data_IF_394698499078
#
_entry.id   IF_394698499078
#
_cell.length_a   1.000
_cell.length_b   1.000
_cell.length_c   1.000
_cell.angle_alpha   90.00
_cell.angle_beta   90.00
_cell.angle_gamma   90.00
#
_symmetry.space_group_name_H-M   'P 1'
#
loop_
_entity.id
_entity.type
_entity.pdbx_description
1 polymer ?
#
# COMPACT_ATOMS: atom_id res chain seq x y z
N UNK A 1 -21.33 -6.47 12.68
CA UNK A 1 -21.18 -6.36 13.81
C UNK A 1 -19.80 -6.00 14.13
N UNK A 2 -19.61 -4.68 14.51
CA UNK A 2 -18.59 -4.28 14.47
C UNK A 2 -17.59 -3.24 15.81
N UNK A 3 -16.39 -3.27 15.79
CA UNK A 3 -16.16 -2.71 17.05
C UNK A 3 -14.62 -2.10 16.90
N UNK A 4 -14.68 -0.95 17.29
CA UNK A 4 -14.11 -0.15 17.20
C UNK A 4 -13.89 0.76 18.77
N UNK A 5 -12.54 0.44 19.82
CA UNK A 5 -12.37 0.76 20.68
C UNK A 5 -12.79 2.25 22.05
N UNK A 6 -14.15 3.14 21.08
CA UNK A 6 -14.40 4.07 21.83
C UNK A 6 -15.57 4.47 21.13
N UNK A 7 -15.15 4.55 20.03
CA UNK A 7 -16.27 5.38 18.63
C UNK A 7 -17.52 4.05 18.59
N UNK A 8 -17.42 3.33 18.46
CA UNK A 8 -18.80 2.00 18.77
C UNK A 8 -19.63 2.03 19.58
N UNK A 9 -18.78 2.05 21.09
CA UNK A 9 -19.44 2.23 22.18
C UNK A 9 -20.37 3.14 22.30
N UNK A 10 -19.27 4.16 22.33
CA UNK A 10 -20.33 5.96 22.00
C UNK A 10 -21.71 5.63 21.28
N UNK A 11 -21.36 5.01 20.25
CA UNK A 11 -22.37 5.17 19.04
C UNK A 11 -23.60 3.78 19.10
N UNK A 12 -22.99 2.71 19.60
CA UNK A 12 -23.86 2.02 20.37
C UNK A 12 -24.81 2.07 21.80
N UNK A 13 -24.01 2.96 22.70
CA UNK A 13 -24.83 3.56 23.63
C UNK A 13 -25.55 4.95 23.24
N UNK A 14 -25.78 5.47 21.98
CA UNK A 14 -26.82 6.27 21.20
C UNK A 14 -28.11 5.67 21.17
N UNK A 15 -27.71 4.27 20.90
CA UNK A 15 -28.92 3.64 20.07
C UNK A 15 -29.61 2.57 20.62
N UNK A 16 -28.67 2.05 21.83
CA UNK A 16 -29.03 0.62 22.72
C UNK A 16 -28.72 1.18 24.02
N UNK A 17 -29.39 0.25 24.89
CA UNK A 17 -29.00 0.46 26.70
C UNK A 17 -27.78 0.26 26.99
N UNK A 18 -27.54 0.60 28.11
CA UNK A 18 -25.98 0.38 28.66
C UNK A 18 -25.74 -0.86 28.65
N UNK A 19 -27.28 -1.77 29.19
CA UNK A 19 -27.23 -3.72 29.36
C UNK A 19 -26.83 -4.39 28.36
N UNK A 20 -27.91 -3.90 27.01
CA UNK A 20 -27.68 -4.24 25.96
C UNK A 20 -26.24 -4.51 25.27
N UNK A 21 -25.06 -2.93 25.04
CA UNK A 21 -24.32 -2.98 25.31
C UNK A 21 -22.85 -4.05 25.77
N UNK A 22 -23.60 -4.24 27.22
CA UNK A 22 -22.72 -5.32 27.81
C UNK A 22 -22.37 -6.56 27.98
N UNK A 23 -24.06 -6.91 27.20
CA UNK A 23 -24.31 -8.19 26.80
C UNK A 23 -23.63 -9.07 25.24
N UNK A 24 -23.53 -7.74 24.64
CA UNK A 24 -22.91 -7.62 22.99
C UNK A 24 -21.26 -7.63 23.50
N UNK A 25 -20.46 -6.78 24.18
CA UNK A 25 -19.21 -6.48 24.39
C UNK A 25 -18.44 -7.60 24.59
N UNK A 26 -19.08 -8.53 25.80
CA UNK A 26 -18.23 -9.57 26.77
C UNK A 26 -17.95 -10.90 25.54
N UNK A 27 -18.75 -11.35 24.86
CA UNK A 27 -18.89 -12.18 23.84
C UNK A 27 -17.53 -12.29 22.84
N UNK A 28 -17.50 -10.53 22.98
CA UNK A 28 -16.24 -10.47 21.62
C UNK A 28 -14.49 -9.87 22.51
N UNK A 29 -14.83 -9.63 23.57
CA UNK A 29 -13.29 -9.26 24.34
C UNK A 29 -12.96 -10.92 25.61
N UNK A 30 -13.87 -11.53 24.50
CA UNK A 30 -12.90 -13.49 25.03
C UNK A 30 -11.94 -13.02 24.28
N UNK A 31 -10.65 -13.02 24.77
CA UNK A 31 -9.28 -13.13 24.53
C UNK A 31 -9.22 -14.44 24.98
N UNK A 32 -7.91 -14.94 23.84
CA UNK A 32 -7.22 -16.05 24.42
C UNK A 32 -5.87 -15.38 24.15
N UNK A 33 -4.88 -15.90 25.10
CA UNK A 33 -3.16 -15.76 25.16
C UNK A 33 -2.80 -16.23 24.28
N UNK A 34 -2.05 -15.70 23.10
CA UNK A 34 -1.15 -16.64 22.44
C UNK A 34 0.21 -17.53 23.27
N UNK A 35 0.97 -17.76 22.54
CA UNK A 35 1.71 -18.56 23.06
C UNK A 35 3.20 -17.48 23.44
N UNK A 36 3.23 -16.26 23.61
CA UNK A 36 3.71 -15.78 24.25
C UNK A 36 3.11 -14.67 25.26
N UNK A 37 2.02 -15.34 25.73
CA UNK A 37 1.00 -14.89 26.36
C UNK A 37 0.42 -13.46 25.91
N UNK A 38 0.52 -13.14 25.28
CA UNK A 38 -0.36 -11.59 24.39
C UNK A 38 -1.72 -11.83 24.51
N UNK A 39 -3.00 -11.15 25.22
CA UNK A 39 -4.09 -10.88 24.72
C UNK A 39 -4.46 -10.95 23.33
N UNK A 40 -4.84 -11.87 23.21
CA UNK A 40 -5.53 -11.76 21.45
C UNK A 40 -7.36 -11.79 21.25
N UNK A 41 -7.87 -10.60 20.55
CA UNK A 41 -8.97 -11.44 19.87
C UNK A 41 -9.85 -12.51 19.40
N UNK A 42 -10.83 -13.16 19.67
CA UNK A 42 -11.15 -14.35 18.86
C UNK A 42 -11.43 -13.67 17.37
N UNK A 43 -11.95 -12.63 17.01
CA UNK A 43 -11.87 -12.19 15.98
C UNK A 43 -10.94 -11.21 15.59
N UNK A 44 -10.39 -11.98 13.94
CA UNK A 44 -9.54 -11.57 13.89
C UNK A 44 -9.88 -9.65 13.09
N UNK A 45 -10.72 -9.77 12.46
CA UNK A 45 -11.36 -8.38 12.10
C UNK A 45 -12.46 -7.58 11.93
N UNK A 46 -12.32 -6.48 12.09
CA UNK A 46 -13.72 -5.71 12.49
C UNK A 46 -13.81 -4.88 11.77
N UNK A 47 -15.11 -4.27 11.51
CA UNK A 47 -16.04 -3.00 10.44
C UNK A 47 -16.86 -2.80 10.54
N UNK A 48 -16.45 -1.53 10.81
CA UNK A 48 -17.61 0.09 11.26
C UNK A 48 -18.16 0.77 10.12
N UNK A 49 -19.59 0.73 10.05
CA UNK A 49 -20.07 2.13 8.81
C UNK A 49 -20.99 2.63 9.29
N UNK A 50 -21.51 3.74 8.60
CA UNK A 50 -22.45 4.49 8.96
C UNK A 50 -23.46 4.34 7.51
N UNK A 51 -23.05 3.86 6.18
CA UNK A 51 -23.99 3.62 5.42
C UNK A 51 -23.71 4.81 4.36
N UNK A 52 -22.29 5.68 4.31
CA UNK A 52 -21.81 6.56 3.82
C UNK A 52 -20.68 6.32 3.02
N UNK A 53 -21.12 6.69 1.60
CA UNK A 53 -20.16 6.24 0.69
C UNK A 53 -18.53 7.16 0.86
N UNK A 54 -17.39 6.28 0.88
CA UNK A 54 -16.26 6.86 1.30
C UNK A 54 -15.81 8.15 0.51
N UNK A 55 -15.65 8.91 1.10
CA UNK A 55 -14.89 10.94 1.13
C UNK A 55 -13.86 11.25 1.36
N UNK A 56 -12.80 11.35 1.15
CA UNK A 56 -11.39 11.19 1.75
C UNK A 56 -11.33 12.80 2.45
N UNK A 57 -12.27 13.43 2.23
CA UNK A 57 -12.85 14.83 2.80
C UNK A 57 -13.46 14.58 3.93
N UNK A 58 -14.01 13.76 4.36
CA UNK A 58 -14.67 12.98 5.78
C UNK A 58 -14.22 11.96 6.46
N UNK A 59 -13.16 11.83 6.52
CA UNK A 59 -12.44 11.21 7.24
C UNK A 59 -12.80 9.91 8.20
N UNK A 60 -13.80 10.59 9.22
CA UNK A 60 -14.10 9.75 10.53
C UNK A 60 -15.52 9.24 10.24
N UNK A 61 -16.13 9.97 9.15
CA UNK A 61 -17.75 10.38 8.97
C UNK A 61 -18.42 9.42 7.73
N UNK A 62 -17.25 8.51 6.66
CA UNK A 62 -17.39 7.61 5.33
C UNK A 62 -16.80 6.91 5.05
N UNK A 63 -17.25 5.71 4.30
CA UNK A 63 -16.58 4.66 3.78
C UNK A 63 -17.13 3.49 4.95
N UNK A 64 -16.64 2.57 4.39
CA UNK A 64 -16.27 1.28 5.79
C UNK A 64 -14.68 1.23 6.48
N UNK A 65 -15.38 1.23 7.60
CA UNK A 65 -13.88 1.06 8.23
C UNK A 65 -13.61 -0.10 8.76
N UNK A 66 -12.22 -0.59 9.00
CA UNK A 66 -11.46 -1.79 9.28
C UNK A 66 -10.32 -1.90 10.02
N UNK A 67 -10.79 -2.79 10.73
CA UNK A 67 -9.55 -3.12 11.15
C UNK A 67 -9.22 -4.61 11.44
N UNK A 68 -7.64 -4.76 11.13
CA UNK A 68 -7.46 -5.73 12.00
C UNK A 68 -6.67 -6.00 12.98
N UNK A 69 -7.39 -6.51 14.06
CA UNK A 69 -7.19 -6.38 15.48
C UNK A 69 -6.32 -7.60 15.80
N UNK A 70 -5.52 -8.32 15.09
CA UNK A 70 -4.55 -9.49 15.46
C UNK A 70 -3.20 -8.75 15.94
N UNK A 71 -3.17 -7.46 15.73
CA UNK A 71 -1.84 -6.83 15.74
C UNK A 71 -2.87 -5.15 16.43
N UNK A 72 -2.53 -5.29 17.40
CA UNK A 72 -3.09 -4.16 18.69
C UNK A 72 -2.39 -2.68 17.61
N UNK A 73 -1.50 -2.94 17.48
CA UNK A 73 -0.71 -1.43 16.63
C UNK A 73 -1.36 -1.00 14.88
N UNK A 74 -2.23 -2.13 14.78
CA UNK A 74 -3.00 -1.50 13.58
C UNK A 74 -4.36 -0.49 13.70
N UNK A 75 -3.64 0.69 12.92
CA UNK A 75 -5.05 1.54 13.55
C UNK A 75 -6.24 1.21 12.48
N UNK A 76 -7.04 1.91 12.99
CA UNK A 76 -8.29 1.31 11.89
C UNK A 76 -8.35 2.50 10.41
N UNK A 77 -9.20 2.12 9.38
CA UNK A 77 -8.57 2.45 8.01
C UNK A 77 -10.08 2.73 7.34
N UNK A 78 -10.41 3.95 6.94
CA UNK A 78 -11.52 3.87 5.68
C UNK A 78 -11.71 3.82 4.46
N UNK A 79 -12.69 2.45 3.96
CA UNK A 79 -12.14 1.86 2.84
C UNK A 79 -13.59 2.19 1.86
N UNK A 80 -13.37 2.12 0.72
CA UNK A 80 -14.61 2.36 -0.27
C UNK A 80 -15.21 1.88 -0.45
N UNK A 81 -14.72 -0.41 -0.34
CA UNK A 81 -15.58 -1.23 -0.39
C UNK A 81 -15.21 -2.08 0.53
N UNK A 82 -15.84 -3.34 0.93
CA UNK A 82 -15.92 -4.56 1.34
C UNK A 82 -14.67 -5.68 1.06
N UNK A 83 -13.60 -5.53 2.00
CA UNK A 83 -13.11 -7.10 1.18
C UNK A 83 -14.14 -8.27 0.75
N UNK A 84 -13.72 -9.06 -0.20
CA UNK A 84 -14.22 -10.23 -0.74
C UNK A 84 -13.96 -11.28 0.46
N UNK A 85 -15.16 -12.49 0.79
CA UNK A 85 -14.39 -13.60 1.23
C UNK A 85 -13.11 -13.79 1.13
N UNK A 86 -12.56 -14.58 -0.11
CA UNK A 86 -11.60 -14.86 -0.53
C UNK A 86 -10.40 -14.09 -0.31
N UNK A 87 -10.59 -12.35 -0.10
CA UNK A 87 -9.88 -11.65 0.59
C UNK A 87 -9.28 -12.08 1.74
N UNK A 88 -10.00 -11.80 2.44
CA UNK A 88 -10.33 -12.24 4.21
C UNK A 88 -9.51 -13.30 4.48
N UNK A 89 -10.16 -14.47 3.68
CA UNK A 89 -9.28 -16.12 4.06
C UNK A 89 -7.86 -15.68 3.63
N UNK A 90 -7.43 -15.06 2.54
CA UNK A 90 -6.06 -14.71 2.23
C UNK A 90 -5.24 -13.99 3.56
N UNK A 91 -5.88 -12.89 4.16
CA UNK A 91 -5.69 -12.29 4.86
C UNK A 91 -5.38 -13.21 6.20
N UNK A 92 -6.22 -14.03 6.53
CA UNK A 92 -6.27 -14.85 7.63
C UNK A 92 -5.00 -15.74 8.02
N UNK A 93 -4.70 -16.28 6.29
CA UNK A 93 -3.34 -17.51 6.16
C UNK A 93 -2.11 -16.67 6.67
N UNK A 94 -2.15 -15.19 6.04
CA UNK A 94 -0.80 -14.53 6.63
C UNK A 94 -0.18 -14.23 7.81
N UNK A 95 0.52 -13.67 8.05
CA UNK A 95 1.27 -13.65 9.32
C UNK A 95 2.17 -12.45 9.59
N UNK A 96 1.90 -11.05 9.34
CA UNK A 96 2.60 -10.50 9.25
C UNK A 96 3.45 -9.61 10.40
N UNK A 97 3.63 -10.41 11.34
CA UNK A 97 4.09 -10.17 12.56
C UNK A 97 5.86 -11.25 12.35
N UNK A 98 5.64 -12.41 12.01
CA UNK A 98 6.58 -13.05 11.41
C UNK A 98 7.03 -12.56 10.13
N UNK A 99 6.66 -12.46 9.28
CA UNK A 99 7.05 -12.00 7.78
C UNK A 99 8.26 -10.51 8.18
N UNK A 100 7.48 -10.03 8.97
CA UNK A 100 8.66 -9.05 9.03
C UNK A 100 9.78 -9.02 9.77
N UNK A 101 9.86 -10.08 10.85
CA UNK A 101 11.10 -10.76 11.60
C UNK A 101 11.97 -10.50 10.58
N UNK A 102 11.48 -11.36 9.49
CA UNK A 102 12.56 -11.72 7.87
C UNK A 102 13.31 -10.57 7.91
N UNK A 103 13.05 -9.23 7.72
CA UNK A 103 13.99 -8.05 7.28
C UNK A 103 15.10 -7.84 8.13
N UNK A 104 14.68 -8.80 9.61
CA UNK A 104 15.69 -8.88 10.73
C UNK A 104 16.25 -10.01 10.94
N UNK A 105 15.81 -11.03 10.06
CA UNK A 105 16.78 -12.25 10.09
C UNK A 105 17.71 -12.38 8.69
N UNK A 106 17.22 -11.45 7.89
CA UNK A 106 17.84 -11.56 6.77
C UNK A 106 18.32 -10.12 6.09
N UNK A 107 19.65 -9.35 7.07
CA UNK A 107 19.85 -8.26 7.17
C UNK A 107 20.98 -7.91 5.79
N UNK A 108 21.28 -9.09 5.10
CA UNK A 108 22.53 -9.04 3.77
C UNK A 108 21.67 -8.68 2.21
N UNK A 109 22.51 -7.59 1.54
CA UNK A 109 21.64 -7.47 0.29
C UNK A 109 22.89 -7.33 -0.47
N UNK A 110 23.88 -8.19 -0.46
CA UNK A 110 25.10 -8.18 -1.45
C UNK A 110 24.75 -8.83 -2.84
N UNK A 111 23.69 -9.39 -3.00
CA UNK A 111 23.29 -10.28 -3.94
C UNK A 111 22.39 -9.36 -4.70
N UNK A 112 22.23 -8.49 -4.61
CA UNK A 112 21.60 -7.19 -4.99
C UNK A 112 22.30 -6.10 -5.73
N UNK A 113 23.31 -6.09 -5.49
CA UNK A 113 24.82 -4.98 -5.99
C UNK A 113 24.28 -3.81 -6.30
N UNK A 114 23.60 -3.37 -4.63
CA UNK A 114 23.12 -1.72 -4.70
C UNK A 114 24.45 -1.56 -4.38
N UNK A 115 24.20 -0.05 -4.25
CA UNK A 115 25.24 1.22 -3.56
C UNK A 115 24.78 1.32 -2.22
N UNK A 116 25.82 1.69 -1.51
CA UNK A 116 25.45 1.59 0.07
C UNK A 116 24.05 2.58 0.95
N UNK A 117 24.00 3.86 -0.34
CA UNK A 117 22.43 4.65 0.37
C UNK A 117 21.35 3.91 -0.37
N UNK A 118 21.47 3.06 -1.52
CA UNK A 118 20.11 2.38 -1.78
C UNK A 118 20.18 1.45 -0.95
N UNK A 119 20.90 0.95 -0.02
CA UNK A 119 20.66 -0.26 0.82
C UNK A 119 20.06 0.55 2.32
N UNK A 120 20.84 1.79 2.43
CA UNK A 120 19.92 2.28 3.31
C UNK A 120 18.58 2.59 3.26
N UNK A 121 18.10 3.03 1.75
CA UNK A 121 16.62 3.54 1.38
C UNK A 121 15.90 2.52 1.71
N UNK A 122 16.24 1.16 1.78
CA UNK A 122 15.94 -0.16 1.26
C UNK A 122 15.55 -0.45 2.72
N UNK A 123 16.42 -0.13 3.99
CA UNK A 123 16.59 -0.47 5.11
C UNK A 123 15.47 0.34 5.50
N UNK A 124 15.48 1.59 5.47
CA UNK A 124 14.49 2.54 5.80
C UNK A 124 13.25 2.37 6.07
N UNK A 125 12.69 1.83 4.36
CA UNK A 125 11.51 1.51 4.28
C UNK A 125 11.19 0.45 5.28
N UNK A 126 11.90 -0.97 5.63
CA UNK A 126 11.75 -1.79 5.99
C UNK A 126 11.26 -1.54 7.57
N UNK A 127 11.99 -0.88 7.84
CA UNK A 127 11.64 -0.19 9.07
C UNK A 127 10.64 0.75 9.99
N UNK A 128 10.48 1.15 8.36
CA UNK A 128 9.01 1.90 8.42
C UNK A 128 7.74 1.03 8.46
N UNK A 129 7.55 -0.68 7.65
CA UNK A 129 6.86 -1.53 7.74
C UNK A 129 6.86 -1.89 8.51
N UNK A 130 7.49 -2.26 9.66
CA UNK A 130 7.57 -2.58 10.95
C UNK A 130 7.18 -1.69 12.18
N UNK A 131 7.74 -0.56 11.77
CA UNK A 131 6.40 0.25 12.53
C UNK A 131 5.42 0.73 12.47
N UNK A 132 4.64 -0.40 11.63
CA UNK A 132 3.38 -0.25 11.22
C UNK A 132 2.81 0.80 10.07
N UNK A 133 3.78 1.72 9.78
CA UNK A 133 2.94 3.23 9.07
C UNK A 133 2.85 2.22 7.52
N UNK A 134 1.87 3.04 7.03
CA UNK A 134 0.80 3.05 5.76
C UNK A 134 1.33 3.71 4.26
N UNK A 135 1.86 4.94 5.11
CA UNK A 135 2.25 5.53 4.29
C UNK A 135 3.76 6.05 4.29
N UNK A 136 4.68 6.01 3.34
CA UNK A 136 6.11 5.40 3.39
C UNK A 136 6.67 6.56 1.92
N UNK A 137 7.29 7.50 2.58
CA UNK A 137 7.98 8.30 0.90
C UNK A 137 9.52 8.29 1.19
N UNK A 138 10.20 8.11 -0.11
CA UNK A 138 11.83 7.81 -0.05
C UNK A 138 12.00 9.32 -1.26
N UNK A 139 12.83 9.94 -0.75
CA UNK A 139 13.51 11.06 -1.30
C UNK A 139 15.13 10.93 -1.47
N UNK A 140 15.13 10.83 -3.31
CA UNK A 140 16.13 10.28 -3.57
C UNK A 140 16.61 11.02 -5.37
N UNK A 141 17.64 11.61 -5.38
CA UNK A 141 17.82 12.63 -5.92
C UNK A 141 18.00 11.71 -7.93
N UNK A 142 17.84 12.53 -9.10
CA UNK A 142 18.01 12.09 -10.37
C UNK A 142 19.34 11.58 -10.24
N UNK A 143 19.31 10.27 -11.20
CA UNK A 143 20.17 9.25 -11.43
C UNK A 143 20.76 8.82 -9.97
N UNK A 144 20.72 8.63 -9.46
CA UNK A 144 20.86 8.02 -7.66
C UNK A 144 20.65 6.30 -8.00
N UNK A 145 19.91 6.10 -9.34
CA UNK A 145 18.99 4.77 -9.59
C UNK A 145 18.07 4.40 -8.45
N UNK A 146 16.88 5.13 -8.77
CA UNK A 146 15.87 5.01 -8.14
C UNK A 146 14.97 3.51 -8.55
N UNK A 147 14.77 3.50 -9.92
CA UNK A 147 14.70 2.02 -10.21
C UNK A 147 15.14 1.17 -9.35
N UNK A 148 15.95 1.28 -9.82
CA UNK A 148 17.38 -0.15 -9.09
C UNK A 148 16.81 -0.66 -7.96
N UNK A 149 16.47 0.77 -6.83
CA UNK A 149 16.34 0.72 -5.77
C UNK A 149 14.61 0.05 -5.03
N UNK A 150 14.04 0.66 -6.05
CA UNK A 150 12.64 0.48 -6.06
C UNK A 150 12.57 -1.47 -6.35
N UNK A 151 13.32 -2.01 -7.53
CA UNK A 151 13.69 -2.86 -8.15
C UNK A 151 13.55 -4.21 -6.82
N UNK A 152 14.52 -3.59 -6.38
CA UNK A 152 15.40 -4.09 -5.21
C UNK A 152 14.27 -4.13 -3.64
N UNK A 153 13.82 -3.68 -3.35
CA UNK A 153 12.93 -3.41 -2.02
C UNK A 153 11.63 -4.21 -2.16
N UNK A 154 11.35 -4.12 -3.56
CA UNK A 154 10.27 -4.82 -4.56
C UNK A 154 10.50 -6.78 -4.14
N UNK A 155 11.55 -6.64 -4.41
CA UNK A 155 12.03 -8.38 -4.39
C UNK A 155 12.41 -8.71 -2.99
N UNK A 156 12.80 -8.00 -1.72
CA UNK A 156 12.93 -8.15 -0.72
C UNK A 156 11.49 -8.01 -0.05
N UNK A 157 10.67 -7.64 -0.39
CA UNK A 157 9.05 -7.11 0.27
C UNK A 157 8.26 -9.00 -0.46
N UNK A 158 9.09 -8.87 -1.39
CA UNK A 158 7.91 -10.36 -1.83
C UNK A 158 8.67 -11.63 -0.86
N UNK A 159 10.14 -11.46 -1.18
CA UNK A 159 10.97 -12.51 -0.41
C UNK A 159 10.40 -12.79 1.10
N UNK A 160 10.42 -11.81 1.85
CA UNK A 160 10.12 -11.92 3.18
C UNK A 160 8.18 -12.34 2.96
N UNK A 161 7.43 -12.78 2.24
CA UNK A 161 6.59 -13.19 2.00
C UNK A 161 5.31 -12.08 3.14
N UNK A 162 6.01 -10.79 3.00
CA UNK A 162 4.84 -9.82 3.80
C UNK A 162 3.90 -9.67 2.72
N UNK A 163 4.33 -9.20 1.83
CA UNK A 163 3.43 -8.63 0.56
C UNK A 163 2.81 -9.94 -0.42
N UNK A 164 2.39 -9.90 -0.82
CA UNK A 164 1.65 -11.04 -2.34
C UNK A 164 1.59 -10.53 -3.79
N UNK A 165 1.24 -9.19 -3.37
CA UNK A 165 0.99 -8.68 -4.83
C UNK A 165 1.45 -7.01 -4.64
N UNK A 166 2.42 -6.72 -6.06
CA UNK A 166 2.60 -5.31 -5.64
C UNK A 166 2.23 -4.48 -6.93
N UNK A 167 1.30 -3.43 -6.79
CA UNK A 167 1.00 -2.52 -7.84
C UNK A 167 2.44 -1.46 -7.85
N UNK A 168 3.04 -1.50 -8.94
CA UNK A 168 4.15 -0.75 -9.03
C UNK A 168 2.88 0.80 -10.28
N UNK A 169 3.16 1.61 -9.76
CA UNK A 169 2.17 2.67 -10.25
C UNK A 169 3.06 3.95 -11.27
N UNK A 170 2.95 3.74 -12.12
CA UNK A 170 3.50 4.93 -13.00
C UNK A 170 2.72 5.84 -13.64
N UNK A 171 3.27 6.99 -13.72
CA UNK A 171 2.55 8.27 -14.29
C UNK A 171 2.61 8.42 -16.00
N UNK A 172 3.46 7.61 -16.53
CA UNK A 172 3.05 7.77 -17.70
C UNK A 172 3.45 5.71 -18.65
N UNK A 173 2.57 5.68 -20.03
CA UNK A 173 3.26 4.22 -20.22
C UNK A 173 4.73 4.01 -20.34
N UNK A 174 5.46 5.58 -20.95
CA UNK A 174 6.83 5.52 -21.39
C UNK A 174 7.54 5.13 -20.05
N UNK A 175 7.31 5.46 -18.92
CA UNK A 175 7.82 5.51 -17.35
C UNK A 175 7.69 3.63 -17.02
N UNK A 176 6.29 3.34 -17.74
CA UNK A 176 6.08 1.73 -17.33
C UNK A 176 7.16 1.03 -18.43
N UNK A 177 7.22 1.18 -19.45
CA UNK A 177 8.00 0.48 -20.16
C UNK A 177 9.36 0.37 -20.09
N UNK A 178 10.15 1.58 -19.31
CA UNK A 178 11.56 1.46 -18.91
C UNK A 178 11.49 0.61 -17.73
N UNK A 179 10.41 0.64 -17.12
CA UNK A 179 10.02 -0.10 -15.79
C UNK A 179 10.81 -1.29 -16.29
N UNK A 180 9.46 -2.19 -17.28
CA UNK A 180 9.61 -3.01 -17.78
C UNK A 180 11.05 -3.41 -17.80
N UNK A 181 11.72 -2.93 -19.03
CA UNK A 181 12.92 -3.36 -19.31
C UNK A 181 14.48 -3.06 -18.42
N UNK A 182 13.92 -2.42 -17.40
CA UNK A 182 14.64 -2.44 -16.09
C UNK A 182 14.56 -3.74 -15.30
N UNK A 183 13.36 -4.34 -14.99
CA UNK A 183 13.20 -5.81 -14.78
C UNK A 183 13.74 -6.73 -15.14
N UNK A 184 13.71 -6.97 -16.53
CA UNK A 184 14.27 -8.39 -17.65
C UNK A 184 15.74 -7.45 -17.54
N UNK A 185 16.26 -6.39 -17.52
CA UNK A 185 17.59 -6.30 -17.41
C UNK A 185 18.43 -6.55 -16.33
N UNK A 186 17.74 -6.66 -15.06
CA UNK A 186 18.39 -6.68 -13.29
C UNK A 186 18.37 -8.26 -12.97
N UNK A 187 19.45 -8.67 -12.68
CA UNK A 187 19.80 -9.78 -12.45
C UNK A 187 20.23 -9.74 -10.67
N UNK A 188 19.79 -10.96 -10.10
CA UNK A 188 19.75 -11.31 -8.92
C UNK A 188 20.17 -13.01 -9.15
N UNK A 189 21.38 -13.26 -8.20
CA UNK A 189 21.85 -14.26 -8.21
C UNK A 189 22.06 -15.17 -9.55
N UNK A 190 22.31 -14.07 -10.52
CA UNK A 190 22.46 -14.82 -11.86
C UNK A 190 21.02 -14.65 -12.82
N UNK A 191 19.92 -15.04 -12.06
CA UNK A 191 18.55 -14.85 -12.43
C UNK A 191 17.88 -13.36 -12.77
N UNK A 192 16.92 -13.23 -13.82
CA UNK A 192 16.51 -12.07 -14.04
C UNK A 192 15.42 -12.41 -13.67
N UNK A 193 14.98 -10.85 -13.02
CA UNK A 193 13.83 -10.70 -12.02
C UNK A 193 12.31 -11.04 -12.99
N UNK A 194 12.19 -11.01 -13.60
CA UNK A 194 11.71 -11.67 -14.66
C UNK A 194 11.28 -13.26 -14.61
N UNK A 195 12.27 -14.05 -14.58
CA UNK A 195 12.54 -15.06 -14.02
C UNK A 195 11.85 -15.91 -12.80
N UNK A 196 12.10 -15.09 -12.16
CA UNK A 196 12.05 -15.17 -10.39
C UNK A 196 10.70 -14.48 -9.98
N UNK A 197 9.84 -13.53 -10.86
CA UNK A 197 8.44 -13.33 -10.32
C UNK A 197 7.82 -13.38 -11.72
N UNK A 198 6.81 -13.55 -11.45
CA UNK A 198 5.04 -13.30 -12.15
C UNK A 198 5.15 -11.77 -12.51
N UNK A 199 5.16 -10.99 -13.74
CA UNK A 199 5.23 -9.66 -13.81
C UNK A 199 4.08 -9.32 -14.99
N UNK A 200 3.05 -8.75 -14.68
CA UNK A 200 2.53 -8.18 -15.65
C UNK A 200 2.53 -6.96 -16.21
N UNK A 201 2.62 -6.56 -17.42
CA UNK A 201 2.85 -5.20 -17.41
C UNK A 201 1.58 -4.43 -18.06
N UNK A 202 2.05 -3.01 -18.85
CA UNK A 202 0.68 -2.14 -19.30
C UNK A 202 -0.77 -2.54 -19.35
N UNK A 203 -0.47 -3.70 -20.59
CA UNK A 203 -1.71 -4.12 -21.31
C UNK A 203 -1.92 -4.93 -20.77
N UNK A 204 -2.19 -5.44 -19.58
CA UNK A 204 -2.51 -6.55 -18.89
C UNK A 204 -3.76 -6.11 -17.96
N UNK A 205 -4.99 -6.66 -17.86
CA UNK A 205 -5.87 -6.00 -18.14
C UNK A 205 -6.04 -6.36 -16.09
N UNK A 206 -6.06 -7.50 -15.70
CA UNK A 206 -6.04 -8.03 -14.58
C UNK A 206 -4.64 -9.32 -13.77
N UNK A 207 -4.50 -8.45 -12.91
CA UNK A 207 -3.14 -9.74 -12.72
C UNK A 207 -4.06 -11.23 -12.31
N UNK A 208 -3.37 -12.10 -12.30
CA UNK A 208 -3.57 -13.69 -12.45
C UNK A 208 -3.39 -14.14 -10.39
N UNK A 209 -3.38 -14.50 -10.00
CA UNK A 209 -3.11 -15.13 -8.43
C UNK A 209 -1.54 -15.24 -8.54
N UNK A 210 -0.89 -16.35 -9.38
CA UNK A 210 0.22 -16.30 -9.27
C UNK A 210 1.36 -14.87 -9.39
N UNK A 211 0.75 -13.84 -9.71
CA UNK A 211 0.72 -12.28 -9.98
C UNK A 211 2.22 -11.28 -8.89
N UNK A 212 3.31 -11.56 -9.23
CA UNK A 212 3.96 -10.67 -7.87
C UNK A 212 3.68 -9.28 -8.02
N UNK A 213 3.97 -8.97 -9.00
CA UNK A 213 4.46 -7.71 -9.98
C UNK A 213 3.48 -7.17 -10.96
N UNK A 214 2.13 -6.00 -10.59
CA UNK A 214 1.41 -5.70 -11.95
C UNK A 214 1.84 -3.89 -12.26
N UNK A 215 2.44 -3.92 -13.56
CA UNK A 215 2.95 -2.57 -13.62
C UNK A 215 1.29 -1.38 -14.56
N UNK A 216 1.52 -0.88 -13.80
CA UNK A 216 -0.08 -0.21 -14.84
C UNK A 216 0.48 1.39 -14.43
N UNK A 217 -0.73 2.51 -15.25
CA UNK A 217 -0.56 3.93 -15.33
C UNK A 217 -1.92 4.25 -14.52
N UNK A 218 -1.85 5.52 -13.99
CA UNK A 218 -2.91 5.81 -13.40
C UNK A 218 -4.12 5.81 -14.11
N UNK A 219 -4.31 6.34 -15.10
CA UNK A 219 -5.60 5.94 -16.09
C UNK A 219 -5.84 4.71 -16.43
N UNK A 220 -5.43 3.80 -16.63
CA UNK A 220 -5.92 2.73 -16.80
C UNK A 220 -6.45 1.69 -15.25
N UNK A 221 -5.82 2.17 -14.44
CA UNK A 221 -6.85 2.02 -13.13
C UNK A 221 -7.81 2.92 -12.48
N UNK A 222 -7.58 3.73 -13.01
CA UNK A 222 -8.96 5.25 -13.20
C UNK A 222 -10.31 3.94 -14.17
N UNK A 223 -10.11 3.58 -15.33
CA UNK A 223 -11.15 2.86 -15.86
C UNK A 223 -11.47 1.67 -15.30
N UNK A 224 -10.11 1.27 -14.68
CA UNK A 224 -10.66 -0.42 -13.95
C UNK A 224 -11.24 -0.29 -12.71
N UNK A 225 -11.16 0.65 -11.81
CA UNK A 225 -11.58 0.73 -10.67
C UNK A 225 -12.69 2.23 -10.17
N UNK A 226 -12.44 2.84 -10.98
CA UNK A 226 -13.20 3.98 -10.71
C UNK A 226 -14.40 4.10 -11.44
N UNK A 227 -14.14 3.84 -12.57
CA UNK A 227 -15.39 3.82 -14.13
C UNK A 227 -15.83 2.57 -14.44
N UNK A 228 -15.52 1.32 -14.12
CA UNK A 228 -15.99 0.03 -13.87
C UNK A 228 -17.31 -0.50 -13.23
N UNK A 229 -18.25 -1.34 -13.55
CA UNK A 229 -19.19 -1.79 -13.13
C UNK A 229 -18.84 -2.74 -12.10
N UNK A 230 -17.53 -3.61 -12.45
CA UNK A 230 -16.89 -4.32 -11.20
C UNK A 230 -15.56 -3.75 -11.36
N UNK A 231 -15.89 -3.05 -9.88
CA UNK A 231 -13.98 -2.02 -9.71
C UNK A 231 -13.28 -3.43 -9.02
N UNK A 232 -12.39 -2.85 -8.90
CA UNK A 232 -11.08 -3.86 -8.73
C UNK A 232 -11.29 -4.24 -6.68
N UNK A 233 -11.01 -5.62 -6.48
CA UNK A 233 -11.21 -5.45 -4.84
C UNK A 233 -10.23 -4.61 -4.79
N UNK A 234 -10.39 -4.57 -3.14
CA UNK A 234 -9.80 -3.13 -2.13
C UNK A 234 -8.47 -4.04 -1.65
N UNK A 235 -8.37 -5.36 -1.63
CA UNK A 235 -7.26 -6.15 -1.46
C UNK A 235 -6.27 -6.88 -2.68
N UNK A 236 -6.63 -6.34 -3.84
CA UNK A 236 -6.42 -6.76 -5.13
C UNK A 236 -4.34 -7.02 -4.69
N UNK A 237 -4.13 -6.15 -4.68
CA UNK A 237 -2.65 -5.22 -3.94
C UNK A 237 -2.83 -4.69 -2.89
N UNK A 238 -1.60 -5.42 -1.99
CA UNK A 238 -1.56 -5.65 -0.66
C UNK A 238 -0.05 -4.24 -0.38
N UNK A 239 0.34 -3.87 -1.41
CA UNK A 239 1.64 -2.96 -1.60
C UNK A 239 1.57 -2.12 -2.97
N UNK A 240 1.25 -0.98 -2.91
CA UNK A 240 1.59 0.12 -4.28
C UNK A 240 2.68 0.83 -3.98
N UNK A 241 3.85 0.76 -4.85
CA UNK A 241 5.26 1.64 -5.19
C UNK A 241 4.74 2.27 -6.13
N UNK A 242 4.62 4.09 -6.09
CA UNK A 242 4.57 5.08 -6.88
C UNK A 242 5.82 6.01 -7.32
N UNK A 243 6.53 5.71 -8.61
CA UNK A 243 7.55 5.66 -9.14
C UNK A 243 7.53 7.30 -9.60
N UNK A 244 8.63 8.13 -9.49
CA UNK A 244 7.82 9.91 -9.68
C UNK A 244 6.76 10.59 -8.99
N UNK A 245 6.90 9.88 -7.58
CA UNK A 245 5.03 10.66 -6.91
C UNK A 245 5.31 12.06 -6.80
N UNK A 246 6.10 13.01 -7.22
CA UNK A 246 6.20 14.30 -7.66
C UNK A 246 5.12 14.80 -9.02
N UNK A 247 5.48 13.59 -9.84
CA UNK A 247 4.73 14.24 -11.25
C UNK A 247 3.03 13.88 -11.00
N UNK A 248 2.38 13.29 -10.45
CA UNK A 248 0.96 13.46 -10.08
C UNK A 248 0.26 14.92 -9.79
N UNK A 249 1.05 15.67 -9.17
CA UNK A 249 1.21 17.03 -8.93
C UNK A 249 1.59 18.43 -9.37
N UNK A 250 2.89 18.18 -10.28
CA UNK A 250 3.00 19.31 -10.66
C UNK A 250 2.36 20.18 -12.20
N UNK A 251 1.86 21.40 -11.68
CA UNK A 251 1.20 22.20 -12.82
C UNK A 251 2.69 22.63 -14.03
N UNK A 252 3.17 21.53 -14.49
CA UNK A 252 4.57 21.95 -15.23
C UNK A 252 3.66 21.54 -16.60
N UNK A 253 4.15 22.94 -17.39
CA UNK A 253 3.48 23.30 -18.69
C UNK A 253 3.23 22.23 -20.20
N UNK A 254 4.05 21.01 -19.77
CA UNK A 254 4.09 19.97 -20.83
C UNK A 254 2.84 18.78 -20.50
N UNK A 255 1.34 19.22 -20.90
CA UNK A 255 0.52 18.40 -20.63
C UNK A 255 0.98 16.62 -20.93
N UNK A 256 0.78 16.02 -20.46
CA UNK A 256 1.20 14.78 -20.69
C UNK A 256 0.10 13.50 -21.06
N UNK A 257 0.71 13.04 -22.49
CA UNK A 257 -0.77 11.45 -22.84
C UNK A 257 -1.77 11.58 -22.03
N UNK A 258 -1.29 11.24 -20.34
CA UNK A 258 -2.55 11.00 -19.47
C UNK A 258 -3.12 12.09 -19.14
N UNK A 259 -2.57 13.48 -18.87
CA UNK A 259 -3.32 14.90 -18.28
C UNK A 259 -4.44 15.07 -19.53
N UNK A 260 -4.20 14.92 -20.64
CA UNK A 260 -5.29 15.36 -22.06
C UNK A 260 -6.23 14.57 -22.16
N UNK A 261 -6.34 13.38 -21.11
CA UNK A 261 -7.69 12.39 -20.82
C UNK A 261 -8.33 12.67 -19.67
N UNK A 262 -8.10 13.83 -18.52
CA UNK A 262 -8.53 14.86 -18.09
C UNK A 262 -8.91 15.91 -18.26
N UNK A 263 -10.22 16.19 -17.51
CA UNK A 263 -10.75 17.74 -18.27
C UNK A 263 -9.25 19.08 -17.90
N UNK A 264 -9.04 18.58 -16.73
CA UNK A 264 -8.29 19.31 -15.57
C UNK A 264 -7.21 18.57 -14.83
N UNK A 265 -6.27 18.95 -13.85
CA UNK A 265 -5.44 18.90 -13.38
C UNK A 265 -5.86 18.46 -12.31
N UNK A 266 -6.51 19.24 -11.79
CA UNK A 266 -7.47 18.65 -10.65
C UNK A 266 -8.15 17.59 -10.39
N UNK A 267 -8.89 17.33 -11.76
CA UNK A 267 -9.52 15.62 -12.07
C UNK A 267 -8.30 14.87 -11.75
N UNK A 268 -7.36 15.26 -12.27
CA UNK A 268 -6.23 13.72 -12.20
C UNK A 268 -5.45 13.81 -10.85
N UNK A 269 -5.00 14.94 -10.65
CA UNK A 269 -4.62 15.04 -8.80
C UNK A 269 -5.72 13.93 -8.12
N UNK A 270 -7.52 14.33 -7.99
CA UNK A 270 -8.10 13.48 -7.48
C UNK A 270 -8.09 12.27 -7.69
N UNK A 271 -8.27 12.19 -9.07
CA UNK A 271 -8.49 10.83 -9.18
C UNK A 271 -6.98 9.87 -9.04
N UNK A 272 -5.82 10.06 -8.73
CA UNK A 272 -4.55 9.51 -8.46
C UNK A 272 -4.98 9.21 -6.97
N UNK A 273 -5.20 9.99 -6.31
CA UNK A 273 -5.86 9.90 -4.60
C UNK A 273 -6.64 9.10 -4.75
N UNK A 274 -7.80 9.05 -5.36
CA UNK A 274 -8.79 7.85 -5.46
C UNK A 274 -7.98 6.88 -5.60
N UNK A 275 -7.42 6.36 -6.69
CA UNK A 275 -6.51 5.26 -6.61
C UNK A 275 -5.94 4.47 -6.03
N UNK A 276 -4.98 5.51 -4.78
CA UNK A 276 -4.23 5.39 -3.93
C UNK A 276 -5.15 4.70 -2.44
N UNK A 277 -6.32 5.55 -2.20
CA UNK A 277 -7.08 5.19 -1.24
C UNK A 277 -7.59 4.09 -1.23
N UNK A 278 -8.19 3.38 -2.81
CA UNK A 278 -9.21 2.47 -3.21
C UNK A 278 -8.56 0.90 -2.37
N UNK A 279 -7.21 1.20 -2.65
CA UNK A 279 -6.85 -0.53 -2.26
C UNK A 279 -6.16 -0.10 -0.98
N UNK A 280 -6.49 -1.61 -0.08
CA UNK A 280 -6.02 -1.52 1.22
C UNK A 280 -4.69 -1.91 1.32
N UNK A 281 -3.66 -1.14 1.04
CA UNK A 281 -2.24 -1.59 0.42
C UNK A 281 -1.68 -0.60 1.42
N UNK A 282 -0.24 -0.64 1.95
CA UNK A 282 0.81 -0.25 2.48
C UNK A 282 1.62 0.89 0.94
N UNK A 283 1.62 2.09 0.63
CA UNK A 283 1.68 3.29 0.22
C UNK A 283 3.23 3.47 -0.08
N UNK A 284 4.23 2.94 -0.62
CA UNK A 284 5.52 3.47 -0.96
C UNK A 284 6.09 4.48 -1.93
N UNK A 285 6.00 5.62 -1.70
CA UNK A 285 6.34 6.33 -2.99
C UNK A 285 8.35 6.94 -3.03
N UNK A 286 8.46 6.77 -4.36
CA UNK A 286 9.75 7.88 -5.01
C UNK A 286 9.71 8.66 -5.74
N UNK A 287 10.74 9.61 -5.35
CA UNK A 287 10.40 10.82 -5.82
C UNK A 287 11.92 11.74 -5.36
N UNK A 288 12.54 12.36 -6.49
CA UNK A 288 13.56 13.37 -6.28
C UNK A 288 13.60 14.75 -5.64
N UNK A 289 12.05 15.03 -5.85
CA UNK A 289 11.47 15.97 -5.52
C UNK A 289 10.21 16.46 -4.45
N UNK A 290 10.51 16.15 -3.24
CA UNK A 290 9.71 15.95 -2.49
C UNK A 290 8.94 17.14 -2.20
N UNK A 291 7.61 17.15 -3.12
CA UNK A 291 7.01 18.45 -3.00
C UNK A 291 5.82 18.55 -2.01
N UNK A 292 4.98 19.72 -1.35
CA UNK A 292 4.60 19.88 -0.18
C UNK A 292 3.29 18.52 -0.32
N UNK A 293 2.66 18.59 -1.20
CA UNK A 293 1.53 17.48 -1.43
C UNK A 293 1.94 15.80 -1.59
N UNK A 294 3.54 15.51 -1.89
CA UNK A 294 3.61 14.69 -2.14
C UNK A 294 3.71 14.26 -0.24
N UNK A 295 3.93 15.24 0.39
CA UNK A 295 4.34 15.36 1.62
C UNK A 295 2.61 14.89 2.18
N UNK A 296 2.02 15.75 1.88
CA UNK A 296 0.67 15.54 2.80
C UNK A 296 -0.06 14.47 2.11
N UNK A 297 0.33 13.45 1.44
CA UNK A 297 -0.13 12.40 1.09
C UNK A 297 1.10 11.22 2.06
N UNK A 298 1.99 11.13 1.76
CA UNK A 298 2.89 9.71 1.99
C UNK A 298 3.66 10.37 3.35
N UNK A 299 3.80 11.47 3.90
CA UNK A 299 4.09 12.16 5.14
C UNK A 299 5.88 12.33 4.84
N UNK A 300 6.60 12.72 5.47
CA UNK A 300 7.63 13.13 5.82
C UNK A 300 8.91 11.91 5.24
N UNK A 301 9.55 12.37 4.30
CA UNK A 301 10.53 11.26 3.73
C UNK A 301 11.35 10.11 5.10
N UNK A 302 10.89 9.08 4.93
CA UNK A 302 11.97 7.73 5.95
C UNK A 302 13.20 7.77 5.77
N UNK A 303 13.79 8.43 4.32
CA UNK A 303 15.05 8.45 3.39
C UNK A 303 14.83 9.62 2.73
N UNK A 304 16.41 10.70 3.05
CA UNK A 304 16.49 11.30 2.12
C UNK A 304 18.04 11.04 1.49
N UNK A 305 18.43 11.21 0.29
CA UNK A 305 19.88 10.96 -0.25
C UNK A 305 19.63 12.37 -1.26
N UNK A 306 20.07 13.23 -1.45
CA UNK A 306 20.01 14.42 -2.21
C UNK A 306 21.30 14.77 -2.81
N UNK A 307 21.57 15.62 -3.93
CA UNK A 307 22.81 15.70 -4.75
C UNK A 307 23.83 16.49 -3.78
N UNK A 308 23.96 17.00 -2.51
CA UNK A 308 24.71 17.49 -1.60
C UNK A 308 25.54 16.40 -0.68
N UNK A 309 24.73 14.74 -0.36
CA UNK A 309 25.08 13.92 -0.09
C UNK A 309 25.96 12.88 -0.96
N UNK A 310 25.24 12.94 -2.47
CA UNK A 310 25.77 12.06 -3.65
C UNK A 310 27.13 12.92 -4.25
#
# INVERSE_FOLDING_TARGET
KCFDNGFLRETLLEHYSPDEVHEAVPEYETSWHDSSGQQRFKIPFCYSTNGREYRAAMKTKSGIWFRDVRDTRNMSKALPEWHRPEELLEMLGSEPQKQNQWFADNPGMSELGLRYYQEDAVRAVEKAIVKGQQEILLAMATGTGKTRTAIAMMFRLIQSQRFKRILFLVDRRSLGEQALGAFEDTRINGDTFNSIFDIKGLTDKFPEDSTKIHVATVQSLVKRTLQSDEPMPVARYDCIVVDEAHRGYILDKEQTEGELQFRSQLDYVSAYRRILDHFDAIKIALTATPALHTVQIFGEPVYRYTYRTA
#
